data_IF_398361007195
#
_entry.id   IF_398361007195
#
_cell.length_a   1.000
_cell.length_b   1.000
_cell.length_c   1.000
_cell.angle_alpha   90.00
_cell.angle_beta   90.00
_cell.angle_gamma   90.00
#
_symmetry.space_group_name_H-M   'P 1'
#
loop_
_entity.id
_entity.type
_entity.pdbx_description
1 polymer ?
#
# COMPACT_ATOMS: atom_id res chain seq x y z
N UNK A 1 31.46 8.41 10.92
CA UNK A 1 30.49 8.74 12.06
C UNK A 1 29.41 7.80 12.45
N UNK A 2 28.90 7.73 13.86
CA UNK A 2 27.89 7.06 14.14
C UNK A 2 27.15 7.63 14.43
N UNK A 3 25.60 7.11 14.27
CA UNK A 3 24.34 7.83 14.42
C UNK A 3 23.99 7.94 15.66
N UNK A 4 24.09 9.38 15.93
CA UNK A 4 23.56 9.61 17.70
C UNK A 4 21.99 9.30 18.22
N UNK A 5 21.85 7.87 18.36
CA UNK A 5 20.53 7.54 19.30
C UNK A 5 19.94 8.48 20.00
N UNK A 6 19.36 8.97 20.13
CA UNK A 6 18.33 9.53 21.17
C UNK A 6 17.76 9.38 22.43
N UNK A 7 18.34 10.31 23.31
CA UNK A 7 18.23 9.79 24.64
C UNK A 7 16.87 9.30 25.03
N UNK A 8 16.95 8.68 25.70
CA UNK A 8 15.57 8.21 26.54
C UNK A 8 14.82 8.91 26.85
N UNK A 9 15.03 10.53 27.21
CA UNK A 9 14.66 11.14 27.73
C UNK A 9 13.61 12.21 26.21
N UNK A 10 13.94 11.83 25.55
CA UNK A 10 13.46 12.14 23.91
C UNK A 10 12.90 11.44 22.98
N UNK A 11 12.62 10.50 23.65
CA UNK A 11 11.70 9.08 23.21
C UNK A 11 10.44 9.15 24.36
N UNK A 12 10.68 9.08 24.94
CA UNK A 12 9.77 9.74 26.55
C UNK A 12 8.79 10.60 26.28
N UNK A 13 9.46 11.76 25.49
CA UNK A 13 8.70 13.11 25.05
C UNK A 13 7.90 13.02 23.87
N UNK A 14 8.67 12.20 22.68
CA UNK A 14 7.72 11.50 21.58
C UNK A 14 6.22 10.73 22.00
N UNK A 15 6.76 9.64 22.83
CA UNK A 15 5.83 9.02 23.28
C UNK A 15 4.31 9.75 24.22
N UNK A 16 4.97 10.75 25.12
CA UNK A 16 4.05 11.66 25.67
C UNK A 16 3.08 12.22 24.94
N UNK A 17 3.47 12.47 23.84
CA UNK A 17 2.90 13.02 22.78
C UNK A 17 2.11 12.46 21.97
N UNK A 18 2.23 11.28 22.31
CA UNK A 18 1.30 10.25 21.71
C UNK A 18 -0.02 9.74 21.99
N UNK A 19 0.22 9.79 23.85
CA UNK A 19 -1.46 9.52 24.17
C UNK A 19 -2.93 10.74 23.87
N UNK A 20 -2.60 11.55 23.99
CA UNK A 20 -2.87 12.94 23.93
C UNK A 20 -3.72 12.98 22.53
N UNK A 21 -3.73 12.72 21.52
CA UNK A 21 -4.27 12.59 20.08
C UNK A 21 -5.21 11.92 19.91
N UNK A 22 -6.51 13.07 19.69
CA UNK A 22 -7.96 12.41 18.98
C UNK A 22 -7.72 11.35 18.28
N UNK A 23 -8.91 10.90 17.87
CA UNK A 23 -8.93 9.64 16.88
C UNK A 23 -8.56 10.02 15.42
N UNK A 24 -7.86 9.15 14.35
CA UNK A 24 -8.18 9.89 13.18
C UNK A 24 -9.19 9.68 12.21
N UNK A 25 -9.20 11.12 11.65
CA UNK A 25 -10.25 12.08 10.98
C UNK A 25 -10.48 10.80 9.77
N UNK A 26 -11.77 10.34 9.41
CA UNK A 26 -11.96 9.70 8.43
C UNK A 26 -12.60 10.28 7.50
N UNK A 27 -12.29 11.27 6.82
CA UNK A 27 -12.27 12.13 6.00
C UNK A 27 -12.54 12.12 4.52
N UNK A 28 -12.01 10.81 4.36
CA UNK A 28 -11.38 10.73 2.63
C UNK A 28 -12.69 10.64 1.91
N UNK A 29 -12.81 11.25 0.57
CA UNK A 29 -14.12 11.07 0.07
C UNK A 29 -13.51 10.29 -1.28
N UNK A 30 -14.69 9.18 -1.59
CA UNK A 30 -14.00 8.06 -2.67
C UNK A 30 -15.18 8.55 -3.35
N UNK A 31 -14.84 8.30 -5.11
CA UNK A 31 -15.95 8.55 -5.77
C UNK A 31 -16.58 7.30 -6.07
N UNK A 32 -17.99 7.30 -6.38
CA UNK A 32 -18.96 6.15 -6.14
C UNK A 32 -18.51 5.27 -7.17
N UNK A 33 -19.46 3.87 -7.46
CA UNK A 33 -19.11 3.00 -8.05
C UNK A 33 -19.64 3.20 -9.48
N UNK A 34 -20.53 4.01 -9.83
CA UNK A 34 -20.94 4.39 -11.21
C UNK A 34 -19.56 4.90 -12.00
N UNK A 35 -19.33 6.37 -11.35
CA UNK A 35 -18.24 6.92 -11.67
C UNK A 35 -16.60 5.89 -12.15
N UNK A 36 -16.89 4.76 -11.00
CA UNK A 36 -15.72 3.63 -10.87
C UNK A 36 -15.37 3.00 -12.58
N UNK A 37 -16.80 2.56 -12.98
CA UNK A 37 -17.55 1.88 -14.15
C UNK A 37 -17.05 2.83 -15.41
N UNK A 38 -17.03 3.66 -15.75
CA UNK A 38 -17.08 5.02 -16.20
C UNK A 38 -15.50 4.74 -16.54
N UNK A 39 -14.72 5.25 -15.21
CA UNK A 39 -13.40 5.14 -15.31
C UNK A 39 -12.24 3.88 -15.57
N UNK A 40 -12.72 2.62 -14.93
CA UNK A 40 -11.90 1.34 -15.04
C UNK A 40 -12.83 0.54 -16.10
N UNK A 41 -11.63 0.19 -16.60
CA UNK A 41 -12.45 -1.01 -18.19
C UNK A 41 -11.60 -1.98 -18.01
N UNK A 42 -11.18 -2.83 -17.00
CA UNK A 42 -11.20 -4.17 -16.52
C UNK A 42 -11.58 -4.41 -15.10
N UNK A 43 -12.15 -5.28 -14.70
CA UNK A 43 -12.32 -5.82 -13.74
C UNK A 43 -11.30 -5.58 -12.83
N UNK A 44 -10.77 -4.48 -12.05
CA UNK A 44 -9.92 -3.85 -11.05
C UNK A 44 -10.53 -4.19 -9.80
N UNK A 45 -9.69 -4.81 -9.18
CA UNK A 45 -10.56 -4.96 -7.60
C UNK A 45 -10.27 -3.52 -6.71
N UNK A 46 -9.87 -2.29 -7.43
CA UNK A 46 -9.56 -1.22 -6.73
C UNK A 46 -11.37 0.03 -6.79
N UNK A 47 -12.16 -0.48 -6.81
CA UNK A 47 -13.26 0.05 -6.97
C UNK A 47 -14.12 0.47 -5.86
N UNK A 48 -13.66 -0.19 -3.93
CA UNK A 48 -13.82 0.33 -2.82
C UNK A 48 -13.12 0.19 -2.20
N UNK A 49 -13.00 0.67 -0.65
CA UNK A 49 -12.11 0.47 0.08
C UNK A 49 -12.10 -0.53 0.73
N UNK A 50 -10.84 -1.65 0.57
CA UNK A 50 -10.73 -2.83 1.15
C UNK A 50 -11.32 -3.01 2.66
N UNK A 51 -11.44 -3.93 3.31
CA UNK A 51 -11.47 -4.20 5.02
C UNK A 51 -9.78 -4.06 5.31
N UNK A 52 -9.17 -4.45 4.81
CA UNK A 52 -7.56 -4.50 4.75
C UNK A 52 -7.24 -3.10 5.14
N UNK A 53 -7.47 -2.34 4.34
CA UNK A 53 -6.91 -1.61 4.38
C UNK A 53 -7.50 -0.07 5.17
N UNK A 54 -8.34 -0.98 5.60
CA UNK A 54 -8.88 -0.19 6.99
C UNK A 54 -8.48 -0.93 8.35
N UNK A 55 -8.31 -2.00 8.22
CA UNK A 55 -7.65 -2.76 9.23
C UNK A 55 -5.90 -2.74 9.31
N UNK A 56 -5.30 -2.10 8.41
CA UNK A 56 -4.08 -1.68 8.43
C UNK A 56 -3.63 -0.14 8.84
N UNK A 57 -4.88 0.71 8.61
CA UNK A 57 -5.03 1.80 9.36
C UNK A 57 -4.72 1.94 11.32
N UNK A 58 -5.85 1.03 11.36
CA UNK A 58 -6.33 0.79 12.66
C UNK A 58 -5.10 0.39 13.34
N UNK A 59 -4.39 -0.50 12.96
CA UNK A 59 -3.23 -0.88 13.64
C UNK A 59 -2.40 0.20 13.59
N UNK A 60 -1.87 0.91 12.26
CA UNK A 60 -0.78 2.38 12.67
C UNK A 60 -1.05 3.52 13.86
N UNK A 61 -2.39 3.70 13.63
CA UNK A 61 -3.19 4.57 14.53
C UNK A 61 -2.55 3.88 15.83
N UNK A 62 -2.95 2.43 16.40
CA UNK A 62 -2.78 2.02 17.70
C UNK A 62 -1.38 1.96 17.95
N UNK A 63 -0.59 1.63 16.89
CA UNK A 63 0.58 0.89 17.12
C UNK A 63 2.05 2.26 17.21
N UNK A 64 0.96 3.49 16.37
CA UNK A 64 2.14 4.82 16.08
C UNK A 64 3.46 4.21 16.12
N UNK A 65 3.92 3.42 15.26
CA UNK A 65 5.09 3.03 14.41
C UNK A 65 6.23 4.37 13.97
N UNK A 66 7.17 4.00 14.17
CA UNK A 66 8.44 5.18 14.35
C UNK A 66 8.22 6.37 13.72
N UNK A 67 8.08 5.55 12.33
CA UNK A 67 7.82 6.07 10.82
C UNK A 67 6.42 7.46 11.00
N UNK A 68 5.66 6.96 11.42
CA UNK A 68 4.41 7.55 11.65
C UNK A 68 4.57 8.98 12.60
N UNK A 69 5.30 8.76 13.62
CA UNK A 69 5.68 10.01 14.41
C UNK A 69 6.70 10.67 13.76
N UNK A 70 7.40 10.41 13.18
CA UNK A 70 8.77 11.17 12.35
C UNK A 70 8.40 11.97 11.89
N UNK A 71 8.74 13.35 11.61
CA UNK A 71 9.12 14.64 10.95
C UNK A 71 9.87 14.36 9.51
N UNK A 72 8.91 14.52 8.40
CA UNK A 72 9.48 14.11 7.40
C UNK A 72 9.51 13.21 6.88
N UNK A 73 8.08 12.09 7.11
CA UNK A 73 7.63 10.92 6.76
C UNK A 73 7.55 11.30 5.37
N UNK A 74 8.20 10.07 4.54
CA UNK A 74 8.29 10.08 3.13
C UNK A 74 7.53 8.17 3.06
N UNK A 75 6.48 8.54 2.30
CA UNK A 75 5.40 7.02 2.41
C UNK A 75 5.24 6.53 1.45
N UNK A 76 5.13 5.30 1.10
CA UNK A 76 5.06 4.36 -0.42
C UNK A 76 3.56 3.68 -0.21
N UNK A 77 2.71 4.04 -0.91
CA UNK A 77 1.74 2.90 -1.06
C UNK A 77 1.81 1.83 -2.04
N UNK A 78 1.90 0.95 -1.95
CA UNK A 78 1.84 -0.51 -3.41
C UNK A 78 0.46 -0.45 -3.27
N UNK A 79 -0.20 -0.67 -4.47
CA UNK A 79 -1.57 -1.20 -5.01
C UNK A 79 -2.37 -0.18 -4.29
N UNK A 80 -2.28 1.02 -4.28
CA UNK A 80 -3.61 2.03 -3.54
C UNK A 80 -4.98 2.21 -3.70
N UNK A 81 -5.23 0.89 -4.91
CA UNK A 81 -6.57 1.08 -5.32
C UNK A 81 -7.49 2.20 -5.18
N UNK A 82 -8.44 2.84 -4.22
CA UNK A 82 -9.01 4.06 -4.62
C UNK A 82 -8.00 5.02 -3.50
N UNK A 83 -7.00 4.46 -2.92
CA UNK A 83 -6.23 5.94 -2.72
C UNK A 83 -6.43 6.22 -0.87
N UNK A 84 -7.41 5.01 -0.49
CA UNK A 84 -8.17 5.91 0.69
C UNK A 84 -6.66 5.78 1.73
N UNK A 85 -6.39 5.01 1.68
CA UNK A 85 -5.14 4.57 3.51
C UNK A 85 -4.18 5.31 2.79
N UNK A 86 -3.10 6.16 1.85
CA UNK A 86 -2.67 7.08 1.50
C UNK A 86 -3.21 8.14 2.05
N UNK A 87 -3.96 8.80 1.35
CA UNK A 87 -4.67 10.17 1.75
C UNK A 87 -5.25 9.74 3.53
N UNK A 88 -5.90 9.23 3.94
CA UNK A 88 -6.19 9.40 5.36
C UNK A 88 -4.58 9.39 6.16
N UNK A 89 -3.68 8.57 5.68
CA UNK A 89 -2.42 8.97 5.88
C UNK A 89 -1.73 10.36 5.68
N UNK A 90 -1.93 10.76 5.00
CA UNK A 90 -1.77 12.35 4.44
C UNK A 90 -2.69 13.61 5.34
N UNK A 91 -3.82 13.11 5.97
CA UNK A 91 -5.16 14.26 6.58
C UNK A 91 -4.77 13.94 7.83
N UNK A 92 -4.07 12.61 8.42
CA UNK A 92 -3.77 12.52 9.82
C UNK A 92 -1.94 12.84 10.25
N UNK A 93 -1.09 12.69 9.20
CA UNK A 93 0.31 12.64 9.53
C UNK A 93 0.63 14.27 9.02
N UNK A 94 0.34 15.32 9.62
CA UNK A 94 0.54 16.92 9.19
C UNK A 94 2.21 16.85 9.27
N UNK A 95 3.00 15.73 9.82
CA UNK A 95 4.64 16.35 9.56
C UNK A 95 4.97 15.38 8.67
N UNK A 96 4.21 14.98 7.66
CA UNK A 96 4.58 13.57 6.66
C UNK A 96 5.19 14.93 5.42
N UNK A 97 5.85 14.96 4.88
CA UNK A 97 7.14 14.99 3.89
C UNK A 97 6.62 14.84 2.32
N UNK A 98 6.00 13.46 2.31
CA UNK A 98 5.62 12.92 0.67
C UNK A 98 4.63 11.44 1.21
N UNK A 99 3.53 11.39 0.58
CA UNK A 99 3.10 10.42 0.42
C UNK A 99 2.75 9.92 -1.15
N UNK A 100 3.63 8.87 -1.63
CA UNK A 100 3.17 8.62 -2.71
C UNK A 100 2.50 7.36 -3.03
N UNK A 101 1.44 7.68 -3.57
CA UNK A 101 0.20 6.47 -3.70
C UNK A 101 0.19 5.77 -5.08
N UNK A 102 0.30 4.74 -5.19
CA UNK A 102 0.32 3.85 -6.63
C UNK A 102 -0.36 3.02 -7.32
N UNK A 103 -0.94 2.36 -8.59
CA UNK A 103 -1.36 1.72 -8.93
C UNK A 103 -0.34 1.61 -10.10
N UNK A 104 -0.69 0.14 -10.91
CA UNK A 104 -1.00 -0.13 -12.70
C UNK A 104 -1.92 1.05 -13.29
N UNK A 105 -1.04 1.49 -14.86
CA UNK A 105 -1.79 1.79 -15.64
C UNK A 105 -3.00 1.10 -16.13
N UNK A 106 -2.79 -0.60 -16.20
CA UNK A 106 -3.72 -1.44 -16.72
C UNK A 106 -5.38 -1.05 -15.90
N UNK A 107 -6.10 -1.00 -17.25
CA UNK A 107 -7.36 -1.72 -16.93
C UNK A 107 -8.35 -0.19 -16.34
N UNK A 108 -7.45 1.19 -16.46
CA UNK A 108 -8.01 2.34 -15.89
C UNK A 108 -7.78 2.80 -14.18
N UNK A 109 -6.81 1.62 -13.64
CA UNK A 109 -6.57 1.84 -12.05
C UNK A 109 -6.09 2.93 -11.50
N UNK A 110 -4.84 3.61 -12.48
CA UNK A 110 -3.77 4.82 -12.32
C UNK A 110 -5.13 5.92 -12.67
N UNK A 111 -5.81 6.17 -13.82
CA UNK A 111 -7.14 6.87 -13.73
C UNK A 111 -7.96 6.91 -12.88
N UNK A 112 -8.00 5.99 -11.77
CA UNK A 112 -9.02 5.99 -11.14
C UNK A 112 -8.45 6.64 -9.76
N UNK A 113 -7.43 6.19 -9.23
CA UNK A 113 -6.38 6.88 -8.17
C UNK A 113 -6.24 8.24 -8.18
N UNK A 114 -6.09 8.81 -9.59
CA UNK A 114 -5.94 10.30 -9.86
C UNK A 114 -7.24 10.93 -9.39
N UNK A 115 -8.56 10.36 -9.73
CA UNK A 115 -9.70 10.99 -9.99
C UNK A 115 -10.38 10.98 -8.53
N UNK A 116 -9.73 9.85 -7.25
CA UNK A 116 -10.06 9.79 -5.82
C UNK A 116 -9.00 10.73 -5.55
N UNK A 117 -7.92 10.95 -5.36
CA UNK A 117 -7.30 12.08 -5.12
C UNK A 117 -7.46 13.27 -5.59
N UNK A 118 -7.73 13.51 -6.53
CA UNK A 118 -8.18 15.26 -7.05
C UNK A 118 -9.27 15.44 -6.09
N UNK A 119 -10.64 14.48 -5.92
CA UNK A 119 -11.71 14.92 -5.68
C UNK A 119 -11.38 15.59 -3.86
N UNK A 120 -10.14 14.83 -3.37
CA UNK A 120 -9.86 15.15 -2.01
C UNK A 120 -9.27 16.50 -1.71
N UNK A 121 -8.10 16.82 -2.98
CA UNK A 121 -7.69 18.24 -3.27
C UNK A 121 -8.52 19.37 -3.23
N UNK A 122 -9.52 19.31 -4.62
CA UNK A 122 -10.45 20.01 -5.07
C UNK A 122 -11.48 20.50 -3.74
N UNK A 123 -11.26 19.78 -3.11
CA UNK A 123 -12.77 20.16 -1.88
C UNK A 123 -12.60 21.19 -1.43
N UNK A 124 -13.57 21.67 -0.31
CA UNK A 124 -13.63 23.06 0.09
C UNK A 124 -13.08 22.93 2.07
N UNK A 125 -12.38 21.62 2.02
CA UNK A 125 -11.30 21.40 3.40
C UNK A 125 -10.49 21.38 2.60
N UNK A 126 -9.51 21.38 3.32
CA UNK A 126 -8.04 21.18 2.88
C UNK A 126 -7.42 19.96 3.59
N UNK A 127 -7.13 18.84 3.34
CA UNK A 127 -7.08 17.64 3.61
C UNK A 127 -5.53 17.69 4.21
N UNK A 128 -4.70 18.01 3.43
CA UNK A 128 -3.30 18.17 3.77
C UNK A 128 -2.51 19.32 2.88
N UNK A 129 -1.32 19.51 3.30
CA UNK A 129 -0.46 20.27 2.10
C UNK A 129 -0.67 20.43 0.84
N UNK A 130 -0.59 20.92 -0.26
CA UNK A 130 -0.08 21.25 -1.34
C UNK A 130 0.88 20.19 -1.67
N UNK A 131 0.69 19.12 -2.33
CA UNK A 131 2.09 18.41 -2.96
C UNK A 131 2.45 17.64 -1.94
N UNK A 132 1.44 17.09 -0.82
CA UNK A 132 1.87 16.44 -0.10
C UNK A 132 1.75 14.72 -0.38
N UNK A 133 0.40 14.64 -1.11
CA UNK A 133 -0.12 13.35 -1.71
C UNK A 133 0.39 13.38 -3.49
N UNK A 134 1.05 12.00 -3.67
CA UNK A 134 1.43 12.38 -5.66
C UNK A 134 0.74 10.95 -5.59
N UNK A 135 0.66 10.65 -7.35
CA UNK A 135 -0.13 9.65 -7.39
C UNK A 135 0.85 9.15 -8.68
N UNK A 136 1.34 8.09 -8.94
CA UNK A 136 2.40 7.48 -9.90
C UNK A 136 2.46 5.77 -10.22
N UNK A 137 2.67 6.01 -11.71
CA UNK A 137 2.27 4.47 -12.06
C UNK A 137 3.46 3.60 -11.16
N UNK A 138 3.14 2.45 -10.76
CA UNK A 138 3.96 1.16 -10.34
C UNK A 138 2.97 -0.04 -10.60
N UNK A 139 3.66 -1.05 -11.68
CA UNK A 139 3.56 -2.09 -12.08
C UNK A 139 4.28 -3.21 -11.68
N UNK A 140 3.94 -4.12 -10.51
CA UNK A 140 4.73 -5.26 -9.94
C UNK A 140 5.47 -5.94 -11.21
N UNK A 141 4.88 -6.63 -11.98
CA UNK A 141 5.13 -7.08 -13.86
C UNK A 141 6.24 -6.95 -13.83
N UNK A 142 6.92 -5.65 -13.81
CA UNK A 142 7.91 -5.38 -14.43
C UNK A 142 9.32 -6.10 -13.75
N UNK A 143 8.66 -6.32 -12.24
CA UNK A 143 9.85 -7.07 -11.26
C UNK A 143 9.81 -8.07 -11.36
N UNK A 144 9.04 -9.39 -11.70
CA UNK A 144 8.66 -10.50 -11.83
C UNK A 144 9.14 -11.55 -12.33
N UNK A 145 10.42 -11.34 -13.32
CA UNK A 145 10.61 -12.14 -14.33
C UNK A 145 12.35 -12.42 -14.26
N UNK A 146 13.20 -11.39 -13.62
CA UNK A 146 14.81 -11.43 -13.61
C UNK A 146 15.10 -12.81 -12.72
N UNK A 147 14.75 -13.71 -11.74
CA UNK A 147 15.45 -14.43 -11.36
C UNK A 147 14.66 -16.33 -11.76
N UNK A 148 14.32 -16.62 -12.77
CA UNK A 148 14.15 -17.86 -13.67
C UNK A 148 15.36 -18.56 -14.26
N UNK A 149 16.70 -18.16 -13.66
CA UNK A 149 17.61 -18.98 -14.04
C UNK A 149 18.20 -19.78 -12.66
N UNK A 150 17.17 -20.71 -12.81
CA UNK A 150 17.32 -21.97 -11.64
C UNK A 150 17.54 -22.97 -13.59
N UNK A 151 18.64 -23.28 -13.75
CA UNK A 151 19.46 -24.65 -14.53
C UNK A 151 19.46 -25.55 -13.51
N UNK A 152 17.98 -26.35 -13.81
CA UNK A 152 17.87 -27.86 -13.35
C UNK A 152 18.24 -28.26 -14.67
N UNK A 153 19.19 -29.00 -15.42
CA UNK A 153 20.19 -29.53 -15.27
C UNK A 153 19.92 -31.20 -14.00
N UNK A 154 19.16 -31.91 -14.23
CA UNK A 154 19.27 -33.40 -13.61
C UNK A 154 18.66 -34.20 -14.21
N UNK A 155 19.09 -35.43 -15.10
CA UNK A 155 18.71 -36.35 -15.99
C UNK A 155 17.57 -37.38 -15.31
N UNK A 156 16.74 -37.99 -15.40
CA UNK A 156 16.31 -38.93 -15.15
C UNK A 156 15.72 -39.84 -16.81
N UNK A 157 16.84 -40.46 -17.42
CA UNK A 157 17.14 -41.45 -18.25
C UNK A 157 17.54 -42.62 -17.07
N UNK A 158 16.74 -43.53 -16.46
CA UNK A 158 16.92 -44.67 -15.50
C UNK A 158 15.59 -45.52 -15.67
N UNK A 159 14.93 -46.32 -16.04
CA UNK A 159 15.33 -47.38 -16.84
C UNK A 159 15.89 -48.36 -15.55
N UNK A 160 14.77 -49.21 -15.26
CA UNK A 160 14.55 -50.80 -14.58
C UNK A 160 13.45 -50.80 -13.82
N UNK A 161 12.23 -51.74 -14.82
CA UNK A 161 12.65 -52.62 -15.12
C UNK A 161 11.64 -53.84 -13.16
N UNK A 162 10.62 -54.57 -13.80
CA UNK A 162 10.47 -55.66 -12.96
C UNK A 162 8.38 -54.95 -11.74
N UNK A 163 7.81 -55.39 -12.16
CA UNK A 163 7.21 -56.43 -10.95
C UNK A 163 5.72 -57.05 -11.32
N UNK A 164 6.25 -58.12 -11.21
CA UNK A 164 4.98 -59.68 -11.69
C UNK A 164 4.05 -59.08 -11.10
N UNK A 165 2.39 -59.88 -12.33
CA UNK A 165 1.59 -60.30 -11.97
C UNK A 165 0.63 -61.12 -12.81
N UNK A 166 1.56 -62.32 -11.67
CA UNK A 166 0.31 -64.04 -11.55
C UNK A 166 -0.50 -63.60 -10.80
N UNK A 167 -1.72 -63.83 -10.31
CA UNK A 167 -2.58 -65.42 -10.63
C UNK A 167 -3.04 -65.33 -9.36
N UNK A 168 -4.27 -66.14 -9.16
CA UNK A 168 -4.79 -66.46 -8.17
C UNK A 168 -5.95 -65.91 -7.80
N UNK A 169 -7.47 -66.00 -7.79
CA UNK A 169 -8.25 -67.05 -8.00
C UNK A 169 -9.42 -66.86 -8.61
#
# INVERSE_FOLDING_TARGET
>A
SAPHLPTAARAREAVSRMADREPWRDVVKICDNFEYMETATAATTGGHVWPAARRLLEYVEAARPPWAVRRGARILELGAGTGWMGMTLAANLPDADRVCVTETRAGGALTWLRRNVARNEDGEVVLWRPGVVHVEACDWTAYGDEHRDDTAGDESTRSSDDDDTAGDE
#
